data_IF_478647998097
#
_entry.id   IF_478647998097
#
_cell.length_a   1.000
_cell.length_b   1.000
_cell.length_c   1.000
_cell.angle_alpha   90.00
_cell.angle_beta   90.00
_cell.angle_gamma   90.00
#
_symmetry.space_group_name_H-M   'P 1'
#
loop_
_entity.id
_entity.type
_entity.pdbx_description
1 polymer ?
#
# COMPACT_ATOMS: atom_id res chain seq x y z
N UNK A 1 -17.44 13.11 9.87
CA UNK A 1 -17.40 12.12 9.10
C UNK A 1 -16.44 11.32 9.60
N UNK A 2 -16.55 10.18 9.92
CA UNK A 2 -15.47 9.43 10.72
C UNK A 2 -14.96 8.70 9.61
N UNK A 3 -13.93 8.70 8.87
CA UNK A 3 -13.42 7.09 8.02
C UNK A 3 -13.43 6.32 9.18
N UNK A 4 -14.62 5.41 8.78
CA UNK A 4 -14.46 3.77 9.18
C UNK A 4 -13.25 2.86 8.69
N UNK A 5 -12.24 3.29 8.08
CA UNK A 5 -11.58 2.77 7.00
C UNK A 5 -10.47 3.18 7.38
N UNK A 6 -9.05 3.12 8.08
CA UNK A 6 -7.71 4.14 7.72
C UNK A 6 -6.73 3.72 8.18
N UNK A 7 -5.32 4.14 7.95
CA UNK A 7 -4.29 3.91 7.98
C UNK A 7 -3.69 4.80 9.22
N UNK A 8 -3.20 4.00 10.33
CA UNK A 8 -2.18 5.08 11.52
C UNK A 8 -1.09 4.56 11.12
N UNK A 9 0.21 5.32 12.10
CA UNK A 9 1.78 4.95 12.40
C UNK A 9 2.39 4.41 10.83
N UNK A 10 1.92 4.63 10.31
CA UNK A 10 2.29 4.36 8.64
C UNK A 10 3.84 4.50 8.55
N UNK A 11 4.82 3.32 8.42
CA UNK A 11 6.12 2.89 8.29
C UNK A 11 6.76 2.80 6.77
N UNK A 12 7.40 3.63 5.96
CA UNK A 12 7.57 3.21 4.74
C UNK A 12 9.57 2.80 5.06
N UNK A 13 9.47 1.41 4.01
CA UNK A 13 10.87 1.14 3.62
C UNK A 13 10.99 0.43 2.06
N UNK A 14 12.26 0.25 2.07
CA UNK A 14 12.87 -0.54 0.88
C UNK A 14 11.59 -2.15 0.23
N UNK A 15 10.85 -2.37 1.49
CA UNK A 15 10.45 -3.73 1.46
C UNK A 15 8.93 -3.69 1.43
N UNK A 16 8.62 -1.98 1.54
CA UNK A 16 6.98 -2.05 1.34
C UNK A 16 6.50 -1.01 2.33
N UNK A 17 5.53 -1.28 3.06
CA UNK A 17 4.84 -0.51 4.41
C UNK A 17 4.32 -0.91 5.44
N UNK A 18 4.08 -0.86 5.92
CA UNK A 18 3.55 -1.81 7.48
C UNK A 18 2.68 -0.14 8.37
N UNK A 19 1.34 -0.63 8.50
CA UNK A 19 0.80 -0.02 8.90
C UNK A 19 -0.30 0.00 10.30
N UNK A 20 -1.01 0.55 11.10
CA UNK A 20 -1.96 -0.04 12.06
C UNK A 20 -3.45 0.14 11.22
N UNK A 21 -3.83 -0.71 11.08
CA UNK A 21 -5.40 -0.57 10.09
C UNK A 21 -6.53 -0.14 11.06
N UNK A 22 -6.98 0.94 10.88
CA UNK A 22 -8.16 1.05 11.95
C UNK A 22 -9.50 0.26 11.16
N UNK A 23 -10.02 -0.27 11.38
CA UNK A 23 -11.47 -0.88 11.26
C UNK A 23 -12.71 -0.95 12.32
N UNK A 24 -14.12 -0.71 11.97
CA UNK A 24 -14.92 -0.72 13.00
C UNK A 24 -14.74 -2.31 13.77
N UNK A 25 -14.33 -3.36 13.28
CA UNK A 25 -13.99 -4.58 14.02
C UNK A 25 -12.91 -4.59 15.13
N UNK A 26 -11.77 -3.37 15.17
CA UNK A 26 -10.66 -2.95 15.40
C UNK A 26 -9.61 -2.75 14.91
N UNK A 27 -8.22 -2.79 15.76
CA UNK A 27 -6.62 -2.64 14.87
C UNK A 27 -6.32 -3.44 14.44
N UNK A 28 -5.94 -3.42 13.45
CA UNK A 28 -5.13 -4.82 12.63
C UNK A 28 -3.85 -4.35 12.16
N UNK A 29 -3.23 -4.91 12.11
CA UNK A 29 -1.65 -5.00 11.57
C UNK A 29 -2.05 -5.32 10.19
N UNK A 30 -1.16 -4.26 8.98
CA UNK A 30 -1.55 -3.99 7.66
C UNK A 30 0.23 -4.24 7.24
N UNK A 31 0.33 -4.94 6.50
CA UNK A 31 1.95 -5.38 5.88
C UNK A 31 1.43 -5.20 4.15
N UNK A 32 2.28 -4.32 3.28
CA UNK A 32 2.23 -4.52 1.95
C UNK A 32 3.37 -4.49 1.70
N UNK A 33 3.70 -5.33 0.43
CA UNK A 33 5.41 -5.00 -0.22
C UNK A 33 4.97 -3.82 -1.35
N UNK A 34 4.01 -3.11 -1.24
CA UNK A 34 3.86 -2.20 -2.53
C UNK A 34 4.59 -0.73 -1.65
N UNK A 35 5.45 -0.01 -2.82
CA UNK A 35 5.94 0.66 -1.98
C UNK A 35 5.36 2.41 -2.19
N UNK A 36 5.14 3.18 -1.39
CA UNK A 36 4.87 4.53 -1.44
C UNK A 36 3.67 4.82 -0.89
N UNK A 37 3.09 6.17 -0.52
CA UNK A 37 1.58 6.66 -0.36
C UNK A 37 0.95 6.27 -0.84
N UNK A 38 0.76 6.35 -2.09
CA UNK A 38 -0.04 6.42 -3.04
C UNK A 38 -0.27 4.72 -3.21
N UNK A 39 0.48 3.64 -2.79
CA UNK A 39 -0.08 2.40 -3.00
C UNK A 39 -0.53 2.22 -1.74
N UNK A 40 -0.41 2.78 -0.48
CA UNK A 40 -0.93 2.54 0.83
C UNK A 40 -2.78 3.04 0.30
N UNK A 41 -2.53 3.84 -0.56
CA UNK A 41 -4.24 4.17 -0.32
C UNK A 41 -4.92 3.54 -1.18
N UNK A 42 -4.02 3.18 -2.13
CA UNK A 42 -4.92 1.96 -3.13
C UNK A 42 -5.19 0.73 -2.48
N UNK A 43 -4.24 0.14 -1.83
CA UNK A 43 -4.60 -0.68 -0.75
C UNK A 43 -5.57 -0.74 -0.20
N UNK A 44 -5.14 0.63 0.94
CA UNK A 44 -7.02 0.82 1.61
C UNK A 44 -8.20 0.62 1.07
N UNK A 45 -8.16 1.50 -0.25
CA UNK A 45 -9.39 1.44 -1.01
C UNK A 45 -9.56 -0.52 -1.47
N UNK A 46 -8.79 -0.89 -2.25
CA UNK A 46 -8.97 -2.15 -2.55
C UNK A 46 -9.50 -3.16 -1.18
N UNK A 47 -8.78 -3.15 0.15
CA UNK A 47 -9.19 -3.80 1.45
C UNK A 47 -10.87 -3.32 1.62
N UNK A 48 -11.40 -1.94 1.20
CA UNK A 48 -12.42 -0.91 1.59
C UNK A 48 -13.59 -2.05 1.23
N UNK A 49 -13.44 -2.34 -0.77
CA UNK A 49 -13.98 -3.12 -0.91
C UNK A 49 -14.57 -4.25 -1.14
N UNK A 50 -13.48 -4.83 -0.72
CA UNK A 50 -13.26 -6.74 -0.47
C UNK A 50 -14.11 -6.91 1.16
N UNK A 51 -13.77 -5.95 2.30
CA UNK A 51 -14.75 -5.86 3.33
C UNK A 51 -16.41 -5.65 3.04
N UNK A 52 -16.52 -4.63 1.78
CA UNK A 52 -18.23 -4.32 1.23
C UNK A 52 -18.72 -5.26 0.76
N UNK A 53 -18.06 -6.31 0.31
CA UNK A 53 -18.38 -7.48 -0.42
C UNK A 53 -18.29 -9.18 0.58
N UNK A 54 -18.26 -8.49 2.31
CA UNK A 54 -18.23 -9.68 2.72
C UNK A 54 -16.96 -10.52 3.07
N UNK A 55 -15.75 -9.93 2.45
CA UNK A 55 -14.56 -10.76 2.32
C UNK A 55 -14.02 -11.37 3.63
N UNK A 56 -13.52 -12.05 4.57
CA UNK A 56 -13.23 -11.70 5.76
C UNK A 56 -11.98 -11.08 6.15
N UNK A 57 -11.63 -10.07 6.82
CA UNK A 57 -10.62 -9.24 6.73
C UNK A 57 -9.36 -9.87 6.90
N UNK A 58 -9.40 -10.86 7.80
CA UNK A 58 -8.01 -11.78 8.27
C UNK A 58 -7.72 -12.55 6.87
N UNK A 59 -8.67 -12.70 5.80
CA UNK A 59 -8.14 -13.39 4.87
C UNK A 59 -7.35 -12.52 3.78
N UNK A 60 -8.28 -11.09 3.55
CA UNK A 60 -7.44 -10.28 2.87
C UNK A 60 -6.15 -9.47 3.39
N UNK A 61 -5.98 -9.42 4.67
CA UNK A 61 -4.36 -9.03 5.42
C UNK A 61 -3.19 -9.90 5.10
N UNK A 62 -3.64 -11.62 5.23
CA UNK A 62 -2.84 -12.69 4.98
C UNK A 62 -2.30 -12.43 3.36
N UNK A 63 -2.98 -11.67 2.11
CA UNK A 63 -2.62 -11.84 0.71
C UNK A 63 -1.68 -10.62 0.48
N UNK A 64 -2.10 -9.24 1.32
CA UNK A 64 -1.21 -8.20 1.50
C UNK A 64 -0.16 -8.20 0.97
N UNK A 65 0.97 -8.68 1.78
CA UNK A 65 2.13 -9.47 1.42
C UNK A 65 2.84 -9.48 0.29
N UNK A 66 2.34 -10.27 -0.46
CA UNK A 66 2.37 -11.04 -1.68
C UNK A 66 1.55 -10.42 -2.54
N UNK A 67 1.03 -9.23 -2.68
CA UNK A 67 0.73 -8.50 -3.46
C UNK A 67 1.86 -8.23 -4.54
N UNK A 68 1.53 -7.89 -6.33
CA UNK A 68 2.76 -7.53 -7.12
C UNK A 68 2.15 -5.93 -7.37
N UNK A 69 3.13 -5.27 -7.35
CA UNK A 69 2.58 -3.84 -8.12
C UNK A 69 2.37 -3.78 -9.28
N UNK A 70 1.66 -3.44 -10.10
CA UNK A 70 0.77 -3.10 -11.64
C UNK A 70 2.01 -2.88 -12.14
N UNK A 71 2.49 -3.87 -13.48
CA UNK A 71 3.39 -3.21 -14.48
C UNK A 71 3.71 -1.90 -14.74
N UNK A 72 4.91 -1.13 -14.35
CA UNK A 72 5.04 0.12 -14.82
C UNK A 72 4.65 1.03 -13.77
N UNK A 73 4.04 1.02 -12.63
CA UNK A 73 3.78 1.28 -11.26
C UNK A 73 4.68 1.10 -10.67
N UNK A 74 5.78 2.26 -9.64
CA UNK A 74 6.46 2.12 -8.82
C UNK A 74 7.45 0.85 -8.65
N UNK A 75 7.40 0.08 -9.88
CA UNK A 75 8.25 -1.14 -10.24
C UNK A 75 9.61 -0.78 -9.99
N UNK A 76 10.06 -1.87 -8.61
CA UNK A 76 11.17 -2.45 -8.61
C UNK A 76 12.14 -2.86 -9.62
N UNK A 77 13.25 -2.28 -9.98
CA UNK A 77 14.30 -3.02 -10.57
C UNK A 77 15.62 -2.67 -10.08
N UNK A 78 16.15 -3.72 -9.75
CA UNK A 78 17.55 -3.73 -8.83
C UNK A 78 16.85 -4.17 -7.28
N UNK A 79 17.87 -3.75 -6.41
CA UNK A 79 17.32 -4.12 -5.04
C UNK A 79 19.15 -4.97 -4.37
N UNK A 80 19.37 -5.36 -3.31
CA UNK A 80 20.40 -5.95 -2.94
C UNK A 80 21.69 -5.30 -3.13
N UNK A 81 22.84 -5.95 -3.64
CA UNK A 81 24.13 -5.06 -3.93
C UNK A 81 24.35 -4.04 -5.11
N UNK A 82 22.95 -3.90 -5.37
CA UNK A 82 22.76 -2.74 -6.47
C UNK A 82 21.86 -1.77 -6.18
N UNK A 83 21.95 -0.44 -7.22
CA UNK A 83 20.57 0.72 -6.91
C UNK A 83 19.46 -0.29 -7.29
N UNK A 84 18.38 0.37 -5.78
CA UNK A 84 17.14 0.28 -6.51
C UNK A 84 16.89 1.39 -7.29
N UNK A 85 16.23 0.55 -8.38
CA UNK A 85 15.65 1.70 -9.57
C UNK A 85 13.74 1.45 -9.45
N UNK A 86 13.09 2.66 -9.38
CA UNK A 86 11.54 2.45 -9.24
C UNK A 86 11.36 3.20 -10.44
N UNK A 87 10.77 2.20 -11.15
CA UNK A 87 9.96 2.95 -12.33
C UNK A 87 8.58 3.39 -12.17
N UNK A 88 8.55 4.77 -12.13
CA UNK A 88 6.89 4.96 -12.57
C UNK A 88 6.51 6.27 -14.02
N UNK A 89 5.19 6.03 -13.97
CA UNK A 89 4.75 6.55 -15.67
C UNK A 89 4.05 7.58 -14.88
N UNK A 90 4.71 8.72 -14.21
CA UNK A 90 4.41 9.76 -14.11
C UNK A 90 4.42 10.60 -14.42
N UNK A 91 3.33 10.93 -15.92
CA UNK A 91 3.50 11.55 -16.96
C UNK A 91 2.29 13.32 -16.66
N UNK A 92 1.27 13.41 -15.73
CA UNK A 92 0.60 13.97 -15.58
C UNK A 92 1.61 15.12 -14.51
N UNK A 93 1.32 16.43 -14.81
CA UNK A 93 2.32 17.45 -14.39
C UNK A 93 2.19 17.50 -12.63
N UNK A 94 1.04 16.61 -11.75
CA UNK A 94 0.94 16.87 -10.71
C UNK A 94 1.59 15.67 -9.68
N UNK A 95 2.56 14.95 -10.16
CA UNK A 95 3.11 13.69 -10.04
C UNK A 95 4.71 14.50 -9.74
N UNK A 96 4.93 15.45 -9.36
CA UNK A 96 6.43 15.94 -8.83
C UNK A 96 6.77 16.67 -7.53
N UNK A 97 5.28 16.63 -7.06
CA UNK A 97 5.34 17.16 -5.48
C UNK A 97 5.58 15.96 -4.36
N UNK A 98 5.29 15.00 -4.35
CA UNK A 98 5.38 13.55 -3.57
C UNK A 98 6.34 13.00 -3.49
N UNK A 99 7.91 13.63 -3.75
CA UNK A 99 8.77 12.50 -4.02
C UNK A 99 9.82 13.58 -3.23
N UNK A 100 9.86 14.50 -2.25
CA UNK A 100 10.64 14.85 -1.22
C UNK A 100 10.03 14.51 0.10
#
# INVERSE_FOLDING_TARGET
>A
SSAYLFCRDAHFDDDGVRATLVTPQGDHVLRSSLLGRFNLSNVLAAVGALMGLDYPLDDILKVLPSLEGPVGRMQRLGGGSRPLVVVDYAHTPDALEKVL
#
